data_IF_493269024102
#
_entry.id   IF_493269024102
#
_cell.length_a   1.000
_cell.length_b   1.000
_cell.length_c   1.000
_cell.angle_alpha   90.00
_cell.angle_beta   90.00
_cell.angle_gamma   90.00
#
_symmetry.space_group_name_H-M   'P 1'
#
loop_
_entity.id
_entity.type
_entity.pdbx_description
1 polymer ?
#
# COMPACT_ATOMS: atom_id res chain seq x y z
N UNK A 1 -6.65 -49.82 31.96
CA UNK A 1 -5.40 -48.71 31.57
C UNK A 1 -4.80 -48.22 32.46
N UNK A 2 -3.48 -48.75 32.30
CA UNK A 2 -2.08 -47.86 32.65
C UNK A 2 -2.54 -46.85 33.15
N UNK A 3 -1.68 -46.64 34.89
CA UNK A 3 -1.57 -44.98 34.97
C UNK A 3 -0.77 -44.44 34.19
N UNK A 4 -1.22 -43.18 34.07
CA UNK A 4 -0.52 -42.03 33.24
C UNK A 4 0.91 -41.65 34.18
N UNK A 5 1.72 -41.70 33.18
CA UNK A 5 3.28 -41.26 33.75
C UNK A 5 3.04 -39.76 34.62
N UNK A 6 3.57 -39.64 35.64
CA UNK A 6 3.39 -38.15 36.35
C UNK A 6 4.40 -37.38 35.56
N UNK A 7 5.31 -37.33 34.63
CA UNK A 7 5.98 -36.77 34.02
C UNK A 7 5.11 -36.17 32.60
N UNK A 8 4.35 -37.01 32.22
CA UNK A 8 3.47 -36.49 31.48
C UNK A 8 2.39 -35.87 31.87
N UNK A 9 2.29 -35.84 32.81
CA UNK A 9 0.64 -35.19 33.62
C UNK A 9 1.11 -33.80 34.13
N UNK A 10 2.85 -33.72 34.38
CA UNK A 10 2.88 -32.55 35.27
C UNK A 10 3.28 -31.62 34.04
N UNK A 11 3.80 -32.01 32.84
CA UNK A 11 3.96 -31.12 31.76
C UNK A 11 3.04 -30.82 30.91
N UNK A 12 2.04 -31.90 31.29
CA UNK A 12 0.37 -31.20 30.20
C UNK A 12 -0.67 -30.57 30.86
N UNK A 13 -0.79 -30.54 32.73
CA UNK A 13 -1.71 -29.97 33.20
C UNK A 13 -1.18 -28.86 33.72
N UNK A 14 0.01 -28.39 33.62
CA UNK A 14 1.01 -26.96 34.06
C UNK A 14 -0.28 -25.89 34.44
N UNK A 15 -0.54 -25.21 35.68
CA UNK A 15 -1.12 -24.14 35.71
C UNK A 15 -1.35 -23.10 34.94
N UNK A 16 -2.02 -22.37 34.60
CA UNK A 16 -2.09 -21.26 33.68
C UNK A 16 -2.03 -19.90 34.57
N UNK A 17 -0.69 -19.01 34.22
CA UNK A 17 -0.75 -17.95 34.77
C UNK A 17 -1.76 -16.69 34.19
N UNK A 18 -3.00 -16.13 34.47
CA UNK A 18 -3.86 -15.26 34.06
C UNK A 18 -3.09 -13.63 33.70
N UNK A 19 -2.46 -13.39 34.67
CA UNK A 19 -2.17 -11.67 34.32
C UNK A 19 -1.82 -11.39 32.93
N UNK A 20 -0.68 -12.14 32.39
CA UNK A 20 -0.32 -11.99 30.75
C UNK A 20 -1.46 -11.86 29.71
N UNK A 21 -2.80 -12.59 30.22
CA UNK A 21 -3.73 -12.56 28.94
C UNK A 21 -5.23 -11.63 29.66
N UNK A 22 -5.25 -11.69 30.90
CA UNK A 22 -6.60 -10.73 31.28
C UNK A 22 -7.37 -9.29 30.38
N UNK A 23 -6.13 -8.93 29.99
CA UNK A 23 -6.47 -7.38 29.18
C UNK A 23 -6.85 -7.55 27.78
N UNK A 24 -6.19 -8.96 27.24
CA UNK A 24 -5.96 -9.39 25.92
C UNK A 24 -8.00 -9.56 25.24
N UNK A 25 -7.85 -9.07 24.11
CA UNK A 25 -9.78 -9.47 23.65
C UNK A 25 -9.49 -10.56 23.23
N UNK A 26 -10.59 -11.54 23.66
CA UNK A 26 -10.98 -12.55 23.13
C UNK A 26 -10.52 -13.25 21.46
N UNK A 27 -10.05 -14.52 20.91
CA UNK A 27 -10.56 -14.80 19.64
C UNK A 27 -11.64 -14.54 19.23
N UNK A 28 -12.39 -13.94 18.47
CA UNK A 28 -13.63 -13.80 18.00
C UNK A 28 -13.67 -13.50 16.46
N UNK A 29 -14.20 -14.26 15.68
CA UNK A 29 -14.50 -14.04 14.11
C UNK A 29 -16.03 -13.39 14.30
N UNK A 30 -16.29 -13.33 12.53
CA UNK A 30 -17.77 -12.38 12.31
C UNK A 30 -18.54 -13.45 12.66
N UNK A 31 -19.62 -13.55 12.38
CA UNK A 31 -21.09 -14.73 12.87
C UNK A 31 -22.17 -14.39 11.98
N UNK A 32 -22.18 -14.68 10.67
CA UNK A 32 -22.55 -14.54 9.54
C UNK A 32 -24.27 -14.98 9.43
N UNK A 33 -24.63 -15.75 10.86
CA UNK A 33 -26.13 -15.64 11.32
C UNK A 33 -26.42 -14.22 11.33
N UNK A 34 -25.40 -13.40 11.45
CA UNK A 34 -25.60 -11.37 11.67
C UNK A 34 -26.32 -11.11 10.41
N UNK A 35 -25.88 -11.74 9.43
CA UNK A 35 -26.03 -11.61 7.53
C UNK A 35 -24.76 -11.03 7.39
N UNK A 36 -24.95 -10.26 5.96
CA UNK A 36 -23.71 -10.16 5.29
C UNK A 36 -23.73 -8.61 6.04
N UNK A 37 -22.65 -8.33 6.46
CA UNK A 37 -22.26 -6.88 6.79
C UNK A 37 -20.77 -7.12 6.37
N UNK A 38 -19.93 -6.44 5.23
CA UNK A 38 -18.52 -6.51 5.22
C UNK A 38 -18.21 -5.62 5.59
N UNK A 39 -18.81 -4.21 6.70
CA UNK A 39 -18.09 -3.32 7.39
C UNK A 39 -17.81 -4.31 8.86
N UNK A 40 -19.01 -5.03 9.13
CA UNK A 40 -18.72 -5.65 10.44
C UNK A 40 -17.66 -6.73 10.37
N UNK A 41 -17.64 -7.62 9.19
CA UNK A 41 -16.83 -8.45 8.88
C UNK A 41 -15.53 -7.96 8.72
N UNK A 42 -14.94 -6.54 8.56
CA UNK A 42 -13.61 -6.40 8.32
C UNK A 42 -13.08 -5.65 9.75
N UNK A 43 -14.32 -5.25 10.86
CA UNK A 43 -13.52 -4.97 12.03
C UNK A 43 -13.50 -5.95 12.88
N UNK A 44 -14.65 -7.50 13.03
CA UNK A 44 -13.91 -8.51 13.69
C UNK A 44 -12.20 -8.93 13.12
N UNK A 45 -11.61 -8.46 12.09
CA UNK A 45 -10.30 -9.06 11.61
C UNK A 45 -9.75 -8.56 12.92
N UNK A 46 -9.63 -7.50 13.56
CA UNK A 46 -8.80 -7.15 14.74
C UNK A 46 -8.74 -8.76 15.94
N UNK A 47 -9.90 -9.32 16.06
CA UNK A 47 -10.16 -10.47 16.90
C UNK A 47 -9.85 -11.84 16.20
N UNK A 48 -10.04 -11.65 14.81
CA UNK A 48 -9.97 -13.01 14.19
C UNK A 48 -8.59 -14.14 14.06
N UNK A 49 -7.44 -13.16 14.15
CA UNK A 49 -5.83 -13.70 14.41
C UNK A 49 -4.85 -13.86 12.82
N UNK A 50 -4.02 -13.88 13.21
CA UNK A 50 -2.81 -13.93 11.99
C UNK A 50 -2.59 -12.62 11.39
N UNK A 51 -2.72 -12.99 10.39
CA UNK A 51 -2.87 -11.41 9.16
C UNK A 51 -3.54 -10.92 8.97
N UNK A 52 -5.06 -11.24 9.29
CA UNK A 52 -6.42 -10.63 9.62
C UNK A 52 -5.89 -9.26 10.61
N UNK A 53 -5.00 -10.08 12.09
CA UNK A 53 -5.38 -9.02 13.19
C UNK A 53 -4.36 -7.64 12.23
N UNK A 54 -3.14 -8.19 11.59
CA UNK A 54 -2.62 -6.87 11.39
C UNK A 54 -2.91 -6.23 9.92
N UNK A 55 -3.54 -6.73 9.27
CA UNK A 55 -4.91 -5.95 8.65
C UNK A 55 -5.87 -5.17 9.72
N UNK A 56 -6.16 -5.51 10.38
CA UNK A 56 -6.90 -4.54 11.43
C UNK A 56 -6.32 -3.65 12.10
N UNK A 57 -5.09 -4.11 12.32
CA UNK A 57 -3.84 -2.80 12.64
C UNK A 57 -3.78 -1.79 12.08
N UNK A 58 -3.26 -2.16 10.21
CA UNK A 58 -3.11 -1.87 9.96
C UNK A 58 -4.21 -0.18 9.60
N UNK A 59 -5.89 -0.96 9.43
CA UNK A 59 -6.99 -0.01 9.57
C UNK A 59 -6.39 1.06 10.35
N UNK A 60 -6.21 0.98 11.25
CA UNK A 60 -6.49 1.58 12.57
C UNK A 60 -5.39 3.19 12.77
N UNK A 61 -3.81 1.97 12.23
CA UNK A 61 -2.62 2.82 12.02
C UNK A 61 -2.69 3.73 10.94
N UNK A 62 -3.61 3.74 10.29
CA UNK A 62 -3.45 4.34 8.96
C UNK A 62 -5.29 5.67 8.93
N UNK A 63 -6.22 5.48 10.00
CA UNK A 63 -6.58 6.02 10.38
C UNK A 63 -6.06 6.97 11.44
N UNK A 64 -5.39 6.63 12.62
CA UNK A 64 -4.44 7.68 13.51
C UNK A 64 -3.66 9.02 12.42
N UNK A 65 -2.85 7.97 11.67
CA UNK A 65 -2.28 9.14 10.24
C UNK A 65 -3.23 10.40 9.79
N UNK A 66 -4.23 9.89 9.46
CA UNK A 66 -5.56 10.60 8.40
C UNK A 66 -6.04 11.88 9.97
N UNK A 67 -5.98 11.21 11.26
CA UNK A 67 -6.85 12.39 11.95
C UNK A 67 -5.94 12.86 12.85
N UNK A 68 -4.39 12.42 12.93
CA UNK A 68 -3.44 12.81 13.89
C UNK A 68 -3.17 14.35 13.42
N UNK A 69 -3.21 15.64 14.58
CA UNK A 69 -2.40 16.97 14.29
C UNK A 69 -1.50 17.08 15.06
N UNK A 70 -0.78 17.91 14.78
CA UNK A 70 0.42 18.35 15.49
C UNK A 70 0.23 19.09 16.97
N UNK A 71 -0.57 19.03 17.28
CA UNK A 71 -1.42 19.60 18.65
C UNK A 71 -2.07 18.51 19.59
N UNK A 72 -1.84 17.17 18.86
CA UNK A 72 -2.28 15.67 19.59
C UNK A 72 -1.16 15.73 20.88
N UNK A 73 0.26 16.38 20.31
CA UNK A 73 1.56 16.20 20.81
C UNK A 73 2.05 17.06 21.81
N UNK A 74 2.66 16.91 22.84
CA UNK A 74 3.10 17.86 23.62
C UNK A 74 3.90 18.88 22.84
N UNK A 75 3.67 20.32 23.35
CA UNK A 75 4.33 21.55 22.99
C UNK A 75 5.55 21.38 23.00
N UNK A 76 6.48 22.41 21.80
CA UNK A 76 7.76 22.29 21.28
C UNK A 76 8.29 23.11 22.72
N UNK A 77 9.42 22.72 23.18
CA UNK A 77 10.31 23.67 24.15
C UNK A 77 10.85 24.58 23.35
N UNK A 78 11.12 24.43 21.89
CA UNK A 78 11.86 26.36 21.74
C UNK A 78 10.65 26.91 21.37
N UNK A 79 10.60 28.25 22.32
CA UNK A 79 10.15 29.33 21.90
C UNK A 79 9.81 30.01 20.78
N UNK A 80 11.23 29.77 19.68
CA UNK A 80 11.56 30.67 18.07
C UNK A 80 11.05 29.58 17.32
N UNK A 81 10.40 28.28 17.57
CA UNK A 81 9.85 27.30 16.25
C UNK A 81 8.43 27.84 16.02
N UNK A 82 7.89 27.83 14.30
CA UNK A 82 7.15 27.82 14.03
C UNK A 82 6.06 27.16 14.68
N UNK A 83 6.06 25.99 15.10
CA UNK A 83 5.50 24.82 15.80
C UNK A 83 5.11 25.23 17.20
N UNK A 84 5.48 26.58 17.85
CA UNK A 84 5.09 26.50 19.29
C UNK A 84 3.69 27.55 19.28
N UNK A 85 3.20 27.90 17.66
CA UNK A 85 1.82 28.88 18.08
C UNK A 85 1.05 27.69 17.97
N UNK A 86 0.08 27.22 18.31
CA UNK A 86 -1.11 26.49 18.71
C UNK A 86 -1.88 26.63 17.65
N UNK A 87 -2.73 27.57 16.81
CA UNK A 87 -3.34 27.60 15.50
C UNK A 87 -2.51 26.64 14.18
N UNK A 88 -0.98 27.32 14.07
CA UNK A 88 -0.05 26.11 13.22
C UNK A 88 -0.64 24.95 13.80
N UNK A 89 0.13 24.20 14.75
CA UNK A 89 0.10 22.83 15.18
C UNK A 89 -1.14 22.07 15.21
N UNK A 90 -2.52 23.17 14.81
CA UNK A 90 -3.96 21.97 14.85
C UNK A 90 -3.78 21.98 13.53
N UNK A 91 -3.26 22.85 12.34
CA UNK A 91 -3.08 22.64 11.10
C UNK A 91 -2.44 21.65 10.48
N UNK A 92 -1.02 21.50 11.14
CA UNK A 92 0.13 20.43 10.78
C UNK A 92 -0.54 19.36 10.67
N UNK A 93 -0.58 18.26 10.15
CA UNK A 93 -1.30 16.90 9.72
C UNK A 93 -0.05 15.99 9.40
N UNK A 94 0.04 14.93 9.72
CA UNK A 94 1.19 13.89 9.23
C UNK A 94 1.10 14.16 7.62
N UNK A 95 2.89 14.08 7.42
CA UNK A 95 3.07 14.33 5.88
C UNK A 95 3.17 12.46 5.78
N UNK A 96 2.41 12.35 4.92
CA UNK A 96 2.08 10.77 4.42
C UNK A 96 3.30 10.15 3.39
N UNK A 97 3.62 9.33 3.31
CA UNK A 97 4.76 9.35 2.40
C UNK A 97 3.85 7.77 1.53
N UNK A 98 3.58 7.60 0.46
CA UNK A 98 3.15 6.51 0.00
C UNK A 98 3.96 5.59 -0.75
N UNK A 99 4.74 4.34 -0.96
CA UNK A 99 5.79 3.92 -1.64
C UNK A 99 4.85 2.65 -1.99
N UNK A 100 4.91 2.79 -3.17
CA UNK A 100 4.97 1.06 -4.10
C UNK A 100 5.88 0.31 -5.33
N UNK A 101 5.75 -0.53 -5.38
CA UNK A 101 6.11 -1.44 -6.64
C UNK A 101 5.90 -0.95 -7.76
N UNK A 102 6.11 -1.39 -8.72
CA UNK A 102 5.91 -1.28 -10.44
C UNK A 102 4.64 -1.94 -10.62
N UNK A 103 4.77 -3.61 -10.20
CA UNK A 103 3.85 -4.45 -10.62
C UNK A 103 2.01 -3.38 -9.46
N UNK A 104 2.13 -3.05 -9.07
CA UNK A 104 1.12 -2.18 -8.23
C UNK A 104 0.12 -1.48 -9.37
N UNK A 105 0.65 -0.71 -10.23
CA UNK A 105 0.48 -0.18 -11.14
C UNK A 105 0.14 -0.82 -12.52
N UNK A 106 0.88 -1.98 -12.51
CA UNK A 106 0.64 -3.17 -13.61
C UNK A 106 -0.85 -3.29 -13.64
N UNK A 107 -1.21 -3.87 -12.28
CA UNK A 107 -2.60 -4.20 -11.63
C UNK A 107 -3.65 -2.93 -11.57
N UNK A 108 -4.84 -3.25 -11.15
CA UNK A 108 -6.36 -2.95 -10.82
C UNK A 108 -5.92 -1.62 -9.41
N UNK A 109 -4.82 -2.07 -8.28
CA UNK A 109 -4.84 -1.16 -7.25
C UNK A 109 -3.98 0.26 -8.09
N UNK A 110 -3.47 0.36 -8.93
CA UNK A 110 -3.31 1.77 -10.51
C UNK A 110 -4.89 2.63 -9.68
N UNK A 111 -5.54 2.00 -9.19
CA UNK A 111 -7.03 3.43 -9.41
C UNK A 111 -6.99 3.61 -8.12
N UNK A 112 -7.04 2.59 -7.26
CA UNK A 112 -6.68 3.22 -5.93
C UNK A 112 -5.77 3.72 -5.48
N UNK A 113 -4.50 3.71 -5.90
CA UNK A 113 -3.82 4.73 -5.78
C UNK A 113 -3.88 6.34 -6.10
N UNK A 114 -4.23 6.49 -7.68
CA UNK A 114 -4.94 7.52 -8.30
C UNK A 114 -5.99 8.05 -7.27
N UNK A 115 -6.79 7.36 -6.77
CA UNK A 115 -7.51 7.82 -5.93
C UNK A 115 -7.00 8.94 -4.81
N UNK A 116 -6.04 8.36 -4.06
CA UNK A 116 -5.41 8.31 -3.28
C UNK A 116 -4.56 9.78 -3.16
N UNK A 117 -3.95 9.78 -4.07
CA UNK A 117 -2.71 10.70 -5.12
C UNK A 117 -4.04 12.35 -5.90
N UNK A 118 -5.04 11.33 -6.06
CA UNK A 118 -6.42 13.31 -6.62
C UNK A 118 -6.46 13.36 -5.53
N UNK A 119 -7.38 12.95 -4.20
CA UNK A 119 -7.81 13.56 -3.49
C UNK A 119 -7.11 14.18 -2.29
N UNK A 120 -5.60 13.98 -2.16
CA UNK A 120 -4.66 14.62 -1.61
C UNK A 120 -5.02 14.08 0.24
N UNK A 121 -4.63 12.54 -0.03
CA UNK A 121 -4.54 11.40 0.99
C UNK A 121 -2.78 11.38 1.11
N UNK A 122 -2.36 11.75 0.18
CA UNK A 122 -0.75 11.02 0.10
C UNK A 122 0.14 12.48 0.04
N UNK A 123 1.37 12.72 0.72
CA UNK A 123 1.78 14.13 0.18
C UNK A 123 2.54 13.70 -0.71
N UNK A 124 3.59 12.43 -0.43
CA UNK A 124 5.32 12.21 -1.51
C UNK A 124 4.75 10.76 -1.83
N UNK A 125 5.24 10.33 -3.07
CA UNK A 125 4.97 9.39 -3.51
C UNK A 125 6.51 9.07 -3.90
N UNK A 126 6.73 7.26 -3.46
CA UNK A 126 8.37 6.74 -3.86
C UNK A 126 7.75 5.71 -4.81
N UNK A 127 8.38 5.44 -5.80
CA UNK A 127 8.22 4.53 -6.97
C UNK A 127 9.28 4.54 -7.99
N UNK A 128 9.13 3.08 -8.46
CA UNK A 128 9.88 2.45 -9.58
C UNK A 128 9.28 2.99 -10.79
N UNK A 129 10.82 3.23 -11.69
CA UNK A 129 10.30 3.98 -13.27
C UNK A 129 8.87 2.83 -14.07
N UNK A 130 9.04 1.51 -13.88
CA UNK A 130 7.92 0.63 -14.21
C UNK A 130 6.59 1.32 -13.59
N UNK A 131 6.68 1.81 -12.60
CA UNK A 131 4.89 2.40 -12.06
C UNK A 131 4.72 3.72 -13.03
N UNK A 132 5.83 4.92 -12.99
CA UNK A 132 5.85 5.83 -13.95
C UNK A 132 5.50 5.40 -15.22
N UNK A 133 5.99 4.90 -16.36
CA UNK A 133 5.77 4.40 -17.45
C UNK A 133 4.31 3.80 -17.53
N UNK A 134 4.18 2.82 -16.89
CA UNK A 134 2.91 1.85 -16.99
C UNK A 134 1.44 2.98 -16.72
N UNK A 135 1.62 3.59 -15.51
CA UNK A 135 0.23 5.06 -15.66
C UNK A 135 0.13 5.64 -17.00
N UNK A 136 1.24 5.95 -17.55
CA UNK A 136 0.95 6.58 -18.58
C UNK A 136 0.83 6.05 -19.94
N UNK A 137 1.34 4.63 -20.16
CA UNK A 137 0.93 3.90 -20.74
C UNK A 137 -0.77 3.48 -20.79
N UNK A 138 -1.54 3.21 -19.45
CA UNK A 138 -2.51 3.23 -19.50
C UNK A 138 -3.32 3.70 -20.00
N UNK A 139 -2.99 5.09 -20.00
CA UNK A 139 -4.02 6.03 -20.68
C UNK A 139 -3.56 5.58 -22.08
N UNK A 140 -2.93 5.51 -22.54
CA UNK A 140 -3.18 5.23 -24.21
C UNK A 140 -3.43 3.96 -24.91
N UNK A 141 -3.44 2.60 -24.08
CA UNK A 141 -3.74 1.24 -24.30
C UNK A 141 -3.80 0.56 -23.18
N UNK A 142 -4.76 -0.57 -23.03
CA UNK A 142 -5.01 -1.38 -22.10
C UNK A 142 -3.86 -2.25 -21.74
N UNK A 143 -3.26 -2.67 -20.39
CA UNK A 143 -2.94 -3.60 -19.73
C UNK A 143 -4.23 -4.83 -19.54
N UNK A 144 -4.13 -6.20 -20.11
CA UNK A 144 -5.03 -7.28 -20.04
C UNK A 144 -4.70 -8.47 -18.88
N UNK A 145 -5.56 -9.10 -18.68
CA UNK A 145 -6.08 -10.09 -17.77
C UNK A 145 -5.21 -11.69 -18.44
N UNK A 146 -4.21 -12.14 -18.14
CA UNK A 146 -3.50 -13.54 -18.73
C UNK A 146 -3.39 -14.32 -17.68
N UNK A 147 -2.64 -15.36 -17.59
CA UNK A 147 -2.21 -16.59 -16.83
C UNK A 147 -0.57 -16.78 -16.55
N UNK A 148 -0.30 -16.94 -14.70
CA UNK A 148 1.18 -16.74 -14.27
C UNK A 148 1.64 -18.31 -15.25
N UNK A 149 1.22 -19.09 -16.29
CA UNK A 149 1.82 -20.56 -16.72
C UNK A 149 1.26 -20.40 -18.25
N UNK A 150 1.76 -19.03 -18.85
CA UNK A 150 1.79 -18.77 -20.00
C UNK A 150 3.17 -18.79 -20.41
N UNK A 151 3.55 -19.93 -21.53
CA UNK A 151 4.96 -20.05 -22.08
C UNK A 151 5.74 -18.71 -22.66
N UNK A 152 6.47 -18.34 -21.93
CA UNK A 152 7.23 -16.67 -22.78
C UNK A 152 8.13 -17.35 -23.87
N UNK A 153 7.92 -18.61 -24.28
CA UNK A 153 8.63 -18.39 -25.54
C UNK A 153 7.15 -18.27 -26.81
N UNK A 154 6.16 -18.50 -26.97
CA UNK A 154 5.09 -18.61 -26.96
C UNK A 154 4.33 -16.83 -27.08
N UNK A 155 4.24 -15.86 -25.97
CA UNK A 155 4.14 -14.76 -25.53
C UNK A 155 5.09 -14.02 -26.46
N UNK A 156 6.44 -14.49 -26.53
CA UNK A 156 7.38 -13.66 -27.54
C UNK A 156 7.29 -13.76 -29.01
N UNK A 157 6.66 -14.78 -29.48
CA UNK A 157 6.71 -14.65 -30.78
C UNK A 157 5.44 -13.76 -31.27
N UNK A 158 4.99 -14.04 -30.06
CA UNK A 158 2.95 -13.06 -30.40
C UNK A 158 3.07 -11.19 -30.02
N UNK A 159 4.68 -11.21 -29.28
CA UNK A 159 5.08 -9.40 -28.95
C UNK A 159 3.95 -9.18 -27.96
N UNK A 160 3.77 -10.02 -27.07
CA UNK A 160 3.11 -10.02 -25.59
C UNK A 160 4.12 -9.96 -24.43
N UNK A 161 4.01 -8.89 -24.12
CA UNK A 161 4.73 -9.04 -22.56
C UNK A 161 4.61 -9.64 -21.17
N UNK A 162 4.44 -10.19 -20.28
CA UNK A 162 3.93 -10.85 -19.51
C UNK A 162 4.44 -10.16 -18.06
N UNK A 163 3.37 -9.92 -17.14
CA UNK A 163 3.95 -9.30 -15.59
C UNK A 163 3.07 -10.44 -15.11
N UNK A 164 3.32 -11.15 -13.94
CA UNK A 164 2.50 -12.66 -13.88
C UNK A 164 1.41 -12.76 -13.94
N UNK A 165 0.28 -12.88 -14.22
CA UNK A 165 -0.85 -12.78 -14.64
C UNK A 165 -1.41 -11.79 -15.47
N UNK A 166 -0.65 -10.84 -15.45
CA UNK A 166 -1.20 -9.86 -16.49
C UNK A 166 -0.29 -9.81 -18.00
N UNK A 167 -0.92 -9.05 -18.94
CA UNK A 167 -0.02 -9.14 -20.05
C UNK A 167 -0.55 -7.60 -21.15
N UNK A 168 0.64 -6.94 -21.32
CA UNK A 168 1.13 -5.74 -22.31
C UNK A 168 1.24 -6.11 -23.34
N UNK A 169 0.38 -5.75 -24.06
CA UNK A 169 0.95 -5.81 -25.82
C UNK A 169 2.04 -5.10 -26.62
N UNK A 170 2.87 -5.40 -27.38
CA UNK A 170 4.30 -4.53 -27.11
C UNK A 170 3.51 -3.48 -28.08
N UNK A 171 2.52 -3.23 -28.90
CA UNK A 171 1.85 -1.95 -29.46
C UNK A 171 1.39 -0.88 -28.30
N UNK A 172 1.79 -1.19 -27.17
CA UNK A 172 1.22 -0.37 -25.83
C UNK A 172 2.66 0.40 -25.74
N UNK A 173 3.78 0.11 -26.22
CA UNK A 173 5.07 0.55 -25.90
C UNK A 173 5.77 1.27 -26.92
N UNK A 174 4.98 0.64 -28.20
CA UNK A 174 5.64 1.57 -29.69
C UNK A 174 4.33 3.07 -29.43
N UNK A 175 3.15 3.21 -29.17
CA UNK A 175 2.16 3.78 -28.65
C UNK A 175 2.86 4.70 -28.35
N UNK A 176 3.69 4.54 -26.84
CA UNK A 176 4.50 4.97 -25.96
C UNK A 176 5.77 5.45 -26.34
N UNK A 177 6.28 5.08 -27.04
CA UNK A 177 7.50 5.97 -28.02
C UNK A 177 7.13 7.15 -28.21
N UNK A 178 6.35 6.87 -29.52
CA UNK A 178 5.28 7.94 -29.83
C UNK A 178 4.80 9.31 -29.53
N UNK A 179 4.33 9.03 -28.47
CA UNK A 179 4.15 10.53 -27.52
C UNK A 179 5.26 10.31 -26.31
N UNK A 180 6.29 9.98 -26.10
CA UNK A 180 7.14 10.24 -25.39
C UNK A 180 8.70 11.01 -26.19
N UNK A 181 8.39 10.58 -27.58
CA UNK A 181 9.64 11.02 -28.34
C UNK A 181 9.72 12.63 -28.41
N UNK A 182 8.79 13.70 -28.47
CA UNK A 182 8.25 15.05 -28.92
C UNK A 182 8.83 15.50 -27.15
N UNK A 183 8.15 15.08 -26.30
CA UNK A 183 8.32 15.22 -24.68
C UNK A 183 10.07 14.97 -24.85
N UNK A 184 10.59 14.06 -25.14
CA UNK A 184 12.10 14.18 -24.90
C UNK A 184 12.78 14.97 -25.43
N UNK A 185 12.60 15.29 -26.52
CA UNK A 185 13.01 16.29 -27.99
C UNK A 185 12.92 17.88 -27.24
N UNK A 186 11.99 18.27 -26.52
CA UNK A 186 11.86 19.60 -25.85
C UNK A 186 12.64 19.39 -24.32
N UNK A 187 12.40 18.84 -23.56
CA UNK A 187 13.13 18.54 -22.90
C UNK A 187 14.58 18.83 -22.50
N UNK A 188 15.05 18.10 -23.82
CA UNK A 188 16.57 18.38 -24.11
C UNK A 188 16.59 20.23 -24.68
N UNK A 189 15.77 20.51 -25.70
CA UNK A 189 16.48 21.58 -25.99
C UNK A 189 16.29 22.63 -24.92
N UNK A 190 15.49 22.63 -23.31
CA UNK A 190 15.14 23.32 -22.51
C UNK A 190 16.38 23.43 -21.58
N UNK A 191 17.13 21.60 -21.56
CA UNK A 191 18.33 21.67 -20.64
C UNK A 191 19.86 22.30 -21.77
N UNK A 192 19.87 22.22 -22.97
CA UNK A 192 20.39 22.88 -23.93
C UNK A 192 20.60 24.59 -23.80
N UNK A 193 19.15 25.02 -23.95
CA UNK A 193 19.44 26.65 -24.42
C UNK A 193 18.74 27.29 -22.74
N UNK A 194 18.31 26.80 -21.82
CA UNK A 194 17.63 27.30 -20.92
C UNK A 194 18.31 27.08 -19.74
N UNK A 195 19.87 26.00 -19.45
CA UNK A 195 20.24 25.71 -18.43
C UNK A 195 19.56 24.94 -17.10
N UNK A 196 18.17 24.38 -18.11
CA UNK A 196 17.51 23.42 -17.03
C UNK A 196 18.23 21.89 -16.40
N UNK A 197 17.93 21.78 -15.25
CA UNK A 197 18.58 20.28 -14.69
C UNK A 197 17.86 19.52 -14.06
N UNK A 198 17.42 18.49 -15.12
CA UNK A 198 15.94 17.71 -14.81
C UNK A 198 16.37 16.68 -13.71
N UNK A 199 15.73 16.26 -13.49
CA UNK A 199 15.84 15.09 -12.22
C UNK A 199 14.49 14.15 -12.22
N UNK A 200 14.32 13.18 -11.46
CA UNK A 200 13.32 11.99 -11.89
C UNK A 200 12.03 12.54 -11.33
N UNK A 201 11.74 13.61 -10.21
CA UNK A 201 11.11 14.70 -9.55
C UNK A 201 10.64 15.97 -10.20
#
# INVERSE_FOLDING_TARGET
MGEVPDVARDAVLVPSENQDVSDKDPVEGYDFNLGIDHHALLKKYLTTGFQATHFGRAVQEVHKMLQWRLSDDPNDEDPSSEYHNEETRKKTRTRVFLSFTSNMISSGVREVIRFLVQHKFVDVITTTGGAIEEDLIKCLAPTVVGDFALKGADLRKKGLNRIGNLLIPNDNYVKFEDWMGPILDEMLKEQKEQGMHWTPS
#
